data_IF_481940964941
#
_entry.id   IF_481940964941
#
_cell.length_a   1.000
_cell.length_b   1.000
_cell.length_c   1.000
_cell.angle_alpha   90.00
_cell.angle_beta   90.00
_cell.angle_gamma   90.00
#
_symmetry.space_group_name_H-M   'P 1'
#
loop_
_entity.id
_entity.type
_entity.pdbx_description
1 polymer ?
#
# COMPACT_ATOMS: atom_id res chain seq x y z
N UNK A 1 -13.52 3.29 -23.40
CA UNK A 1 -14.36 3.07 -21.96
C UNK A 1 -13.36 3.50 -21.56
N UNK A 2 -13.56 4.61 -20.53
CA UNK A 2 -12.63 4.72 -19.62
C UNK A 2 -13.32 3.79 -18.41
N UNK A 3 -12.90 2.61 -17.98
CA UNK A 3 -13.19 2.42 -16.09
C UNK A 3 -13.31 3.44 -15.32
N UNK A 4 -14.08 4.39 -14.51
CA UNK A 4 -13.64 5.49 -13.32
C UNK A 4 -13.11 3.91 -12.16
N UNK A 5 -12.39 4.60 -12.03
CA UNK A 5 -11.46 3.50 -10.77
C UNK A 5 -11.69 4.59 -9.23
N UNK A 6 -12.11 4.00 -8.51
CA UNK A 6 -12.61 4.87 -6.84
C UNK A 6 -10.25 4.34 -6.18
N UNK A 7 -10.25 5.49 -5.60
CA UNK A 7 -9.06 5.24 -4.41
C UNK A 7 -9.16 4.46 -3.57
N UNK A 8 -9.04 3.03 -2.95
CA UNK A 8 -8.84 2.61 -2.37
C UNK A 8 -8.60 2.91 -0.70
N UNK A 9 -7.66 4.23 -0.78
CA UNK A 9 -7.23 4.79 0.81
C UNK A 9 -8.49 5.39 0.97
N UNK A 10 -9.64 5.75 0.64
CA UNK A 10 -10.93 6.30 0.97
C UNK A 10 -10.84 7.50 1.32
N UNK A 11 -10.61 8.38 0.52
CA UNK A 11 -10.24 10.14 0.08
C UNK A 11 -10.88 10.18 -0.89
N UNK A 12 -12.19 9.80 -1.37
CA UNK A 12 -13.42 10.28 -2.40
C UNK A 12 -12.80 10.36 -3.61
N UNK A 13 -11.46 10.36 -4.25
CA UNK A 13 -11.27 10.54 -5.40
C UNK A 13 -11.35 9.49 -6.11
N UNK A 14 -11.83 9.37 -7.71
CA UNK A 14 -12.11 8.64 -8.36
C UNK A 14 -11.51 9.38 -9.51
N UNK A 15 -10.86 8.36 -10.70
CA UNK A 15 -10.01 8.72 -11.25
C UNK A 15 -10.03 7.65 -12.86
N UNK A 16 -9.28 8.01 -14.29
CA UNK A 16 -9.16 6.53 -15.02
C UNK A 16 -7.75 6.21 -14.40
N UNK A 17 -7.03 5.00 -14.80
CA UNK A 17 -6.13 4.05 -14.20
C UNK A 17 -4.79 4.80 -14.79
N UNK A 18 -4.89 5.99 -15.43
CA UNK A 18 -3.57 6.64 -16.11
C UNK A 18 -3.61 8.02 -15.03
N UNK A 19 -4.70 8.09 -14.10
CA UNK A 19 -4.29 8.71 -12.71
C UNK A 19 -4.04 8.04 -12.34
N UNK A 20 -4.05 6.89 -11.26
CA UNK A 20 -4.30 6.08 -10.30
C UNK A 20 -2.65 5.49 -10.36
N UNK A 21 -1.90 4.91 -8.82
CA UNK A 21 -1.37 4.78 -8.93
C UNK A 21 -1.82 3.01 -8.56
N UNK A 22 -1.20 1.97 -9.49
CA UNK A 22 -1.32 0.64 -9.19
C UNK A 22 -0.20 0.10 -8.39
N UNK A 23 -1.05 -0.88 -7.18
CA UNK A 23 -0.68 -1.24 -6.39
C UNK A 23 -0.86 -2.87 -6.05
N UNK A 24 -0.41 -3.99 -6.61
CA UNK A 24 -0.79 -5.28 -6.33
C UNK A 24 -1.04 -5.69 -4.58
N UNK A 25 -2.04 -5.97 -4.00
CA UNK A 25 -1.80 -6.44 -2.90
C UNK A 25 -1.91 -8.43 -2.44
N UNK A 26 -1.37 -8.75 -1.85
CA UNK A 26 -1.60 -10.03 -1.07
C UNK A 26 -0.81 -11.04 -1.96
N UNK A 27 -0.84 -12.58 -1.83
CA UNK A 27 0.22 -13.12 -2.05
C UNK A 27 -0.31 -14.00 -3.54
N UNK A 28 0.29 -14.64 -4.24
CA UNK A 28 0.03 -15.89 -5.28
C UNK A 28 -1.67 -15.49 -5.86
N UNK A 29 -2.10 -16.38 -5.84
CA UNK A 29 -3.53 -16.45 -6.24
C UNK A 29 -4.56 -15.77 -5.57
N UNK A 30 -4.49 -14.95 -4.30
CA UNK A 30 -5.36 -13.83 -3.59
C UNK A 30 -5.06 -12.46 -4.59
N UNK A 31 -4.11 -12.62 -5.43
CA UNK A 31 -3.30 -11.00 -5.27
C UNK A 31 -4.66 -9.87 -6.08
N UNK A 32 -4.81 -8.91 -5.08
CA UNK A 32 -6.13 -7.70 -5.82
C UNK A 32 -5.27 -6.73 -6.26
N UNK A 33 -5.68 -6.47 -7.08
CA UNK A 33 -5.26 -5.23 -7.91
C UNK A 33 -5.72 -4.18 -7.21
N UNK A 34 -5.36 -2.85 -6.60
CA UNK A 34 -5.26 -1.82 -5.70
C UNK A 34 -5.40 -0.39 -6.52
N UNK A 35 -5.77 0.50 -6.39
CA UNK A 35 -5.54 1.53 -7.55
C UNK A 35 -5.55 2.42 -5.78
N UNK A 36 -4.45 3.59 -6.41
CA UNK A 36 -4.71 4.84 -5.27
C UNK A 36 -4.00 6.00 -5.67
N UNK A 37 -5.07 7.13 -4.95
CA UNK A 37 -4.15 8.52 -5.67
C UNK A 37 -3.04 8.86 -5.34
N UNK A 38 -1.99 9.77 -5.63
CA UNK A 38 -0.96 10.31 -5.00
C UNK A 38 -1.03 10.34 -3.74
N UNK A 39 -1.81 11.53 -3.03
CA UNK A 39 -2.03 11.55 -1.57
C UNK A 39 -2.19 10.02 -0.48
N UNK A 40 -2.91 9.26 -1.06
CA UNK A 40 -2.82 8.02 -0.64
C UNK A 40 -2.06 7.19 -0.53
N UNK A 41 -1.54 7.48 -2.13
CA UNK A 41 -0.14 6.71 -2.13
C UNK A 41 0.87 6.47 -1.16
N UNK A 42 1.12 7.75 -1.21
CA UNK A 42 2.75 8.58 -0.20
C UNK A 42 2.05 8.16 1.34
N UNK A 43 1.19 8.19 1.67
CA UNK A 43 0.53 8.04 2.98
C UNK A 43 0.85 6.81 3.40
N UNK A 44 0.00 5.70 2.17
CA UNK A 44 0.56 4.51 2.00
C UNK A 44 1.63 3.68 2.36
N UNK A 45 2.33 4.87 1.25
CA UNK A 45 4.48 4.64 1.41
C UNK A 45 4.89 4.78 2.97
N UNK A 46 5.02 5.90 3.43
CA UNK A 46 5.55 6.19 4.59
C UNK A 46 4.60 4.84 5.91
N UNK A 47 3.40 4.52 5.76
CA UNK A 47 3.00 3.47 6.61
C UNK A 47 3.78 2.16 6.44
N UNK A 48 4.33 2.07 4.96
CA UNK A 48 4.43 0.62 5.13
C UNK A 48 6.42 1.08 5.59
N UNK A 49 6.82 2.23 5.27
CA UNK A 49 8.60 2.00 5.72
C UNK A 49 8.66 2.16 7.38
N UNK A 50 7.08 2.34 7.79
CA UNK A 50 7.48 2.81 9.58
C UNK A 50 7.10 1.40 9.91
N UNK A 51 6.17 0.50 9.12
CA UNK A 51 5.82 -0.84 9.54
C UNK A 51 7.08 -1.96 9.22
N UNK A 52 7.51 -1.25 8.21
CA UNK A 52 9.17 -2.15 8.20
C UNK A 52 10.48 -2.20 9.11
N UNK A 53 10.69 -0.25 9.59
CA UNK A 53 11.18 -0.48 10.69
C UNK A 53 11.15 -0.62 12.11
N UNK A 54 9.20 -0.53 12.23
CA UNK A 54 9.32 -1.48 13.48
C UNK A 54 9.31 -3.07 13.75
N UNK A 55 9.28 -3.35 12.56
CA UNK A 55 9.51 -5.19 12.44
C UNK A 55 11.67 -5.02 12.20
N UNK A 56 12.01 -4.34 12.11
CA UNK A 56 13.31 -4.95 12.27
C UNK A 56 13.43 -4.26 13.55
N UNK A 57 13.26 -2.84 14.32
CA UNK A 57 13.44 -2.75 15.94
C UNK A 57 12.93 -4.54 16.44
N UNK A 58 12.12 -4.73 16.05
CA UNK A 58 11.34 -5.90 17.22
C UNK A 58 12.29 -7.56 16.87
N UNK A 59 12.95 -7.62 15.63
CA UNK A 59 13.61 -8.29 15.29
C UNK A 59 15.20 -8.36 15.85
N UNK A 60 15.54 -7.26 16.11
CA UNK A 60 16.72 -6.87 16.93
C UNK A 60 16.62 -7.36 18.35
N UNK A 61 15.41 -7.08 19.31
CA UNK A 61 15.56 -7.37 20.45
C UNK A 61 15.37 -9.15 20.52
N UNK A 62 14.74 -9.46 19.80
CA UNK A 62 15.06 -11.28 19.66
C UNK A 62 16.37 -11.56 19.24
N UNK A 63 17.05 -11.16 18.88
CA UNK A 63 18.34 -11.86 18.37
C UNK A 63 19.56 -11.34 19.41
N UNK A 64 19.50 -11.12 20.65
CA UNK A 64 19.89 -11.27 21.80
C UNK A 64 19.64 -12.28 22.97
N UNK A 65 18.46 -12.94 22.33
CA UNK A 65 17.55 -13.66 23.56
C UNK A 65 18.22 -15.16 22.81
N UNK A 66 19.13 -15.79 21.66
CA UNK A 66 19.41 -16.87 21.55
C UNK A 66 21.03 -16.97 22.35
#
# INVERSE_FOLDING_TARGET
MNEIIYCRGGCGFRGDKSQLHYEPEGKGAYRKEEYYCDKCHEKRFRLKKLLAAKKNYARRGTQWAR
#
